data_IF_972379621310
#
_entry.id   IF_972379621310
#
_cell.length_a   1.000
_cell.length_b   1.000
_cell.length_c   1.000
_cell.angle_alpha   90.00
_cell.angle_beta   90.00
_cell.angle_gamma   90.00
#
_symmetry.space_group_name_H-M   'P 1'
#
loop_
_entity.id
_entity.type
_entity.pdbx_description
1 polymer ?
#
# COMPACT_ATOMS: atom_id res chain seq x y z
N UNK A 1 16.26 -3.18 5.48
CA UNK A 1 15.33 -4.69 5.18
C UNK A 1 15.65 -4.90 4.05
N UNK A 2 15.56 -6.55 3.59
CA UNK A 2 15.82 -6.64 2.39
C UNK A 2 14.02 -7.25 1.71
N UNK A 3 13.89 -6.12 0.35
CA UNK A 3 12.87 -6.66 -0.56
C UNK A 3 11.99 -7.77 -0.50
N UNK A 4 13.16 -9.27 -0.27
CA UNK A 4 12.40 -10.33 -0.36
C UNK A 4 11.92 -10.66 0.97
N UNK A 5 12.52 -10.35 2.06
CA UNK A 5 12.27 -10.64 3.43
C UNK A 5 11.25 -10.19 3.93
N UNK A 6 10.63 -9.05 3.65
CA UNK A 6 9.36 -7.95 3.46
C UNK A 6 8.27 -8.20 2.47
N UNK A 7 8.32 -8.86 1.17
CA UNK A 7 7.62 -9.42 0.12
C UNK A 7 6.56 -9.69 0.66
N UNK A 8 4.98 -9.63 0.43
CA UNK A 8 3.97 -10.24 1.01
C UNK A 8 2.78 -9.14 0.66
N UNK A 9 1.19 -9.52 1.61
CA UNK A 9 0.07 -9.21 0.37
C UNK A 9 -0.06 -8.14 2.01
N UNK A 10 -0.53 -6.78 1.82
CA UNK A 10 -1.24 -5.68 2.75
C UNK A 10 -2.65 -5.57 2.15
N UNK A 11 -3.98 -5.30 2.82
CA UNK A 11 -4.47 -4.97 2.91
C UNK A 11 -5.57 -4.04 3.76
N UNK A 12 -6.06 -2.74 3.10
CA UNK A 12 -6.62 -2.53 4.53
C UNK A 12 -7.69 -1.37 3.79
N UNK A 13 -8.61 -1.12 4.74
CA UNK A 13 -9.92 -0.07 4.04
C UNK A 13 -9.41 1.55 4.32
N UNK A 14 -8.84 2.42 3.50
CA UNK A 14 -7.98 3.79 3.34
C UNK A 14 -9.69 4.33 3.49
N UNK A 15 -10.50 5.61 4.91
CA UNK A 15 -10.91 6.12 5.11
C UNK A 15 -10.94 7.45 3.52
N UNK A 16 -11.86 7.46 3.26
CA UNK A 16 -12.03 8.56 2.27
C UNK A 16 -13.16 9.63 2.67
N UNK A 17 -12.19 10.94 2.69
CA UNK A 17 -13.06 11.78 3.66
C UNK A 17 -14.63 12.00 3.34
N UNK A 18 -15.15 11.64 1.52
CA UNK A 18 -16.29 11.84 1.37
C UNK A 18 -17.04 10.42 0.99
N UNK A 19 -16.46 9.47 1.07
CA UNK A 19 -16.71 8.07 0.65
C UNK A 19 -16.49 6.73 1.87
N UNK A 20 -17.25 6.36 1.52
CA UNK A 20 -17.60 4.94 2.38
C UNK A 20 -16.07 4.16 3.09
N UNK A 21 -14.93 4.13 2.10
CA UNK A 21 -13.93 3.70 2.03
C UNK A 21 -13.04 3.50 0.50
N UNK A 22 -11.65 3.12 0.83
CA UNK A 22 -11.43 2.53 -0.21
C UNK A 22 -10.70 1.46 0.19
N UNK A 23 -11.16 0.48 -0.60
CA UNK A 23 -10.66 -0.87 -0.24
C UNK A 23 -9.19 -1.36 -0.79
N UNK A 24 -8.08 -1.30 -0.45
CA UNK A 24 -6.46 -1.26 -0.41
C UNK A 24 -6.40 -2.51 -0.54
N UNK A 25 -5.55 -3.06 -1.81
CA UNK A 25 -4.49 -4.09 -1.30
C UNK A 25 -3.19 -4.08 -2.40
N UNK A 26 -2.29 -4.26 -1.46
CA UNK A 26 -0.83 -3.95 -2.13
C UNK A 26 -0.01 -5.44 -1.87
N UNK A 27 -0.19 -5.72 -2.88
CA UNK A 27 1.19 -7.12 -2.99
C UNK A 27 2.60 -6.03 -3.08
N UNK A 28 3.51 -6.75 -2.35
CA UNK A 28 4.87 -6.68 -2.52
C UNK A 28 5.45 -7.90 -3.09
N UNK A 29 5.95 -8.05 -3.90
CA UNK A 29 6.92 -9.38 -4.64
C UNK A 29 8.38 -9.18 -4.40
N UNK A 30 8.79 -10.21 -4.20
CA UNK A 30 10.08 -10.14 -3.92
C UNK A 30 11.59 -10.44 -4.64
N UNK A 31 10.93 -9.64 -5.77
CA UNK A 31 11.42 -9.28 -6.96
C UNK A 31 11.95 -7.47 -7.11
N UNK A 32 11.18 -7.66 -5.97
CA UNK A 32 10.66 -6.07 -6.36
C UNK A 32 9.63 -5.35 -7.30
N UNK A 33 8.75 -6.24 -7.73
CA UNK A 33 7.59 -5.43 -8.60
C UNK A 33 6.80 -5.32 -7.30
N UNK A 34 5.77 -4.55 -7.25
CA UNK A 34 4.29 -4.45 -6.98
C UNK A 34 2.98 -4.38 -7.75
N UNK A 35 1.85 -5.05 -6.85
CA UNK A 35 0.54 -4.95 -7.35
C UNK A 35 -0.59 -4.03 -6.22
N UNK A 36 -0.96 -2.93 -6.83
CA UNK A 36 -2.28 -1.85 -5.74
C UNK A 36 -3.09 -1.85 -6.53
N UNK A 37 -3.84 -2.51 -5.85
CA UNK A 37 -5.54 -2.83 -6.26
C UNK A 37 -6.66 -1.58 -5.45
N UNK A 38 -6.77 -0.95 -5.89
CA UNK A 38 -7.96 0.03 -5.15
C UNK A 38 -9.75 0.08 -5.73
N UNK A 39 -9.90 -0.53 -4.92
CA UNK A 39 -11.94 -0.28 -4.81
C UNK A 39 -12.34 0.31 -3.95
N UNK A 40 -12.82 1.76 -4.33
CA UNK A 40 -14.14 2.79 -4.03
C UNK A 40 -15.13 1.90 -3.49
N UNK A 41 -14.81 1.92 -2.49
CA UNK A 41 -16.86 1.35 -1.54
C UNK A 41 -18.13 2.70 -1.95
N UNK A 42 -18.92 2.31 -2.44
CA UNK A 42 -20.00 2.90 -2.62
C UNK A 42 -20.19 3.77 -4.11
N UNK A 43 -18.96 3.61 -5.01
CA UNK A 43 -19.76 4.10 -6.66
C UNK A 43 -19.46 2.46 -7.32
N UNK A 44 -20.76 3.53 -8.12
CA UNK A 44 -21.58 2.48 -8.71
C UNK A 44 -20.75 2.16 -10.41
N UNK A 45 -20.06 3.01 -10.64
CA UNK A 45 -18.82 2.78 -11.95
C UNK A 45 -17.08 3.73 -11.76
N UNK A 46 -16.49 3.06 -12.21
CA UNK A 46 -14.88 3.55 -12.24
C UNK A 46 -14.86 3.29 -10.19
N UNK A 47 -14.89 2.37 -10.25
CA UNK A 47 -14.80 2.11 -8.76
C UNK A 47 -13.62 1.12 -8.44
N UNK A 48 -12.98 0.98 -9.70
CA UNK A 48 -11.81 0.24 -9.41
C UNK A 48 -10.56 1.00 -10.22
N UNK A 49 -9.31 1.28 -8.87
CA UNK A 49 -8.24 1.19 -10.21
C UNK A 49 -6.98 -0.01 -9.80
N UNK A 50 -5.66 0.15 -10.30
CA UNK A 50 -5.10 -0.82 -10.86
C UNK A 50 -3.82 -0.13 -10.71
N UNK A 51 -2.84 -0.24 -10.16
CA UNK A 51 -1.13 0.14 -10.14
C UNK A 51 -0.21 -0.82 -10.19
N UNK A 52 0.80 -0.89 -10.87
CA UNK A 52 1.90 -1.80 -10.84
C UNK A 52 3.24 -1.25 -11.24
N UNK A 53 4.37 -1.66 -10.55
CA UNK A 53 5.35 -0.83 -10.94
C UNK A 53 6.49 -1.52 -9.98
N UNK A 54 7.10 -0.79 -9.52
CA UNK A 54 8.77 -1.26 -8.79
C UNK A 54 8.36 -1.48 -7.61
N UNK A 55 8.91 -1.17 -6.29
CA UNK A 55 8.87 -1.01 -5.55
C UNK A 55 10.63 -1.06 -4.65
N UNK A 56 10.75 0.23 -3.69
CA UNK A 56 12.19 0.07 -3.32
C UNK A 56 12.32 0.73 -1.91
N UNK A 57 12.82 0.34 -1.11
CA UNK A 57 13.36 0.15 -0.04
C UNK A 57 14.43 1.44 0.19
N UNK A 58 13.89 2.44 0.81
CA UNK A 58 14.85 4.11 1.03
C UNK A 58 15.60 3.70 1.91
N UNK A 59 15.01 3.12 3.40
CA UNK A 59 15.85 2.75 4.80
C UNK A 59 15.00 1.28 5.59
N UNK A 60 15.90 1.26 6.56
CA UNK A 60 14.87 0.21 7.84
C UNK A 60 13.50 0.45 7.53
N UNK A 61 12.89 1.26 7.66
CA UNK A 61 11.30 1.74 7.87
C UNK A 61 10.61 2.06 7.03
N UNK A 62 11.16 2.75 5.39
CA UNK A 62 10.27 3.49 4.33
C UNK A 62 10.86 2.43 3.17
N UNK A 63 9.68 2.63 2.49
CA UNK A 63 9.87 1.80 1.25
C UNK A 63 8.84 3.13 -0.14
N UNK A 64 9.11 3.20 -1.06
CA UNK A 64 8.40 3.74 -2.15
C UNK A 64 7.88 2.78 -3.53
N UNK A 65 6.74 3.00 -3.82
CA UNK A 65 6.29 2.66 -4.80
C UNK A 65 6.10 3.45 -6.06
N UNK A 66 7.11 3.01 -7.44
CA UNK A 66 7.59 3.32 -8.36
C UNK A 66 6.71 3.13 -9.54
N UNK A 67 5.35 3.63 -9.96
CA UNK A 67 4.59 3.04 -11.12
C UNK A 67 5.22 3.02 -12.01
N UNK A 68 4.50 2.10 -13.02
CA UNK A 68 5.11 1.86 -14.48
C UNK A 68 4.18 2.84 -15.74
N UNK A 69 3.04 2.95 -15.02
CA UNK A 69 2.54 3.54 -15.92
C UNK A 69 2.60 5.04 -15.97
N UNK A 70 2.02 6.25 -17.00
CA UNK A 70 1.97 7.48 -16.62
C UNK A 70 0.28 8.14 -15.49
N UNK A 71 0.72 8.67 -14.77
CA UNK A 71 -0.77 9.29 -14.37
C UNK A 71 -0.75 8.72 -12.54
N UNK A 72 0.49 8.11 -12.49
CA UNK A 72 0.33 7.09 -10.90
C UNK A 72 1.63 8.30 -10.11
N UNK A 73 1.52 8.65 -9.24
CA UNK A 73 2.22 9.20 -8.64
C UNK A 73 3.21 8.14 -7.50
N UNK A 74 4.55 8.49 -7.41
CA UNK A 74 5.21 7.63 -6.27
C UNK A 74 4.32 7.67 -4.73
N UNK A 75 3.95 7.24 -4.55
CA UNK A 75 3.39 6.11 -2.95
C UNK A 75 4.51 5.89 -1.87
N UNK A 76 4.92 6.95 -0.86
CA UNK A 76 5.49 6.40 0.46
C UNK A 76 4.92 5.92 1.40
N UNK A 77 5.81 4.50 1.62
CA UNK A 77 4.96 3.84 2.97
C UNK A 77 6.06 3.74 3.80
N UNK A 78 5.15 3.54 5.01
CA UNK A 78 6.24 3.66 6.69
C UNK A 78 5.81 2.11 7.41
N UNK A 79 6.94 1.03 7.39
CA UNK A 79 6.81 -0.14 7.67
C UNK A 79 7.07 0.32 9.51
N UNK A 80 5.50 -0.04 10.05
CA UNK A 80 5.43 0.13 11.30
C UNK A 80 5.76 -1.09 11.87
N UNK A 81 5.62 -2.17 11.69
CA UNK A 81 5.53 -3.47 12.25
C UNK A 81 5.69 -4.48 11.05
N UNK A 82 5.75 -6.00 11.02
CA UNK A 82 6.35 -7.10 10.09
C UNK A 82 5.00 -6.84 9.20
N UNK A 83 4.15 -6.73 10.24
CA UNK A 83 2.45 -6.82 10.16
C UNK A 83 1.73 -5.75 9.56
N UNK A 84 2.26 -4.61 9.20
CA UNK A 84 1.60 -3.46 9.27
C UNK A 84 2.17 -1.91 8.73
N UNK A 85 1.90 -1.39 7.63
CA UNK A 85 2.61 -0.63 7.20
C UNK A 85 1.70 0.61 6.86
N UNK A 86 2.05 1.54 6.58
CA UNK A 86 1.48 3.15 6.57
C UNK A 86 1.52 3.74 5.42
N UNK A 87 0.68 3.71 4.42
CA UNK A 87 0.77 5.17 3.58
C UNK A 87 1.22 6.61 3.92
N UNK A 88 2.70 7.00 3.78
CA UNK A 88 2.60 8.23 3.94
C UNK A 88 2.07 9.72 3.06
N UNK A 89 2.15 10.54 3.27
CA UNK A 89 1.80 12.21 2.56
C UNK A 89 2.62 12.13 1.20
N UNK A 90 2.85 13.20 0.41
CA UNK A 90 3.35 13.61 -0.77
C UNK A 90 4.79 14.36 0.00
N UNK A 91 5.02 15.15 1.54
CA UNK A 91 6.50 15.19 2.06
C UNK A 91 7.10 13.91 2.72
N UNK A 92 6.29 12.81 2.59
CA UNK A 92 6.83 11.86 3.42
C UNK A 92 6.10 11.90 4.97
N UNK A 93 5.29 12.63 5.11
CA UNK A 93 4.61 13.01 6.73
C UNK A 93 3.54 12.12 6.82
N UNK A 94 2.84 11.54 8.12
CA UNK A 94 1.86 11.01 8.20
C UNK A 94 0.52 12.17 8.17
N UNK A 95 -0.29 11.69 7.23
CA UNK A 95 -2.01 12.39 7.38
C UNK A 95 -2.32 12.69 8.35
N UNK A 96 -2.95 13.86 9.01
CA UNK A 96 -3.80 14.53 9.80
C UNK A 96 -4.83 12.98 10.56
N UNK A 97 -5.21 12.02 10.17
CA UNK A 97 -6.19 10.72 10.74
C UNK A 97 -4.59 9.45 9.71
N UNK A 98 -3.67 9.70 10.59
CA UNK A 98 -2.76 8.72 10.67
C UNK A 98 -3.45 7.21 10.55
N UNK A 99 -3.92 6.66 10.85
CA UNK A 99 -4.69 5.62 11.56
C UNK A 99 -5.51 4.59 9.94
N UNK A 100 -5.65 5.80 9.29
CA UNK A 100 -6.87 5.35 7.98
C UNK A 100 -6.06 5.52 6.66
N UNK A 101 -4.51 5.56 6.67
CA UNK A 101 -3.99 5.28 5.98
C UNK A 101 -2.84 3.93 6.28
N UNK A 102 -3.63 3.19 6.73
CA UNK A 102 -2.85 1.85 7.84
C UNK A 102 -3.00 0.23 6.92
N UNK A 103 -2.33 -0.37 6.03
CA UNK A 103 -2.33 -1.58 5.40
C UNK A 103 -1.67 -2.61 6.33
N UNK A 104 -2.53 -3.74 6.75
CA UNK A 104 -2.38 -4.76 7.40
C UNK A 104 -2.13 -5.98 6.56
N UNK A 105 -0.99 -6.24 7.16
CA UNK A 105 -0.33 -7.76 6.30
C UNK A 105 -1.48 -8.67 6.65
N UNK A 106 -1.82 -9.64 5.22
CA UNK A 106 -2.73 -10.43 5.05
C UNK A 106 -1.71 -11.61 5.36
N UNK A 107 -1.98 -11.89 6.71
CA UNK A 107 -1.15 -13.09 7.25
C UNK A 107 -1.64 -14.64 5.84
N UNK A 108 -1.23 -14.89 5.33
CA UNK A 108 -1.37 -16.50 4.71
C UNK A 108 -0.77 -16.73 5.64
N UNK A 109 -1.75 -17.97 6.54
CA UNK A 109 -1.57 -19.37 6.99
C UNK A 109 0.01 -19.53 6.86
N UNK A 110 0.73 -19.63 7.49
CA UNK A 110 1.89 -20.65 7.95
C UNK A 110 0.95 -21.68 8.29
N UNK A 111 0.13 -22.53 7.27
CA UNK A 111 -0.88 -23.50 7.94
C UNK A 111 0.41 -24.89 7.41
N UNK A 112 1.44 -25.49 8.37
CA UNK A 112 1.85 -26.76 9.07
C UNK A 112 1.90 -27.32 7.03
#
# INVERSE_FOLDING_TARGET
>A
MTTQAFAGEFVGTIACGDCQGIQTKLQLNADGKYQLDETFVGRPTNNFLSSHGQWKVQDGHHFVLVPSEQGWDHRLFEVLSKGEIRQLGDEGKPYTNDSAYHLKRVTGSATN
#
